data_IF_187183254152
#
_entry.id   IF_187183254152
#
_cell.length_a   1.000
_cell.length_b   1.000
_cell.length_c   1.000
_cell.angle_alpha   90.00
_cell.angle_beta   90.00
_cell.angle_gamma   90.00
#
_symmetry.space_group_name_H-M   'P 1'
#
loop_
_entity.id
_entity.type
_entity.pdbx_description
1 polymer ?
#
# COMPACT_ATOMS: atom_id res chain seq x y z
N UNK A 1 13.19 -15.91 0.60
CA UNK A 1 12.49 -15.58 -0.86
C UNK A 1 11.29 -15.94 -0.55
N UNK A 2 10.10 -15.36 -0.98
CA UNK A 2 9.92 -13.95 -1.50
C UNK A 2 9.05 -12.97 -1.02
N UNK A 3 9.08 -11.72 -0.65
CA UNK A 3 7.76 -11.04 -0.88
C UNK A 3 6.59 -11.08 -1.45
N UNK A 4 5.76 -11.26 -1.28
CA UNK A 4 4.35 -11.45 -1.95
C UNK A 4 4.65 -10.59 -2.93
N UNK A 5 4.03 -11.59 -4.18
CA UNK A 5 4.72 -10.70 -5.18
C UNK A 5 3.22 -9.72 -5.21
N UNK A 6 3.51 -8.41 -5.55
CA UNK A 6 3.10 -7.43 -5.44
C UNK A 6 1.67 -7.24 -6.97
N UNK A 7 0.86 -8.12 -7.05
CA UNK A 7 0.08 -8.37 -8.01
C UNK A 7 -0.50 -7.44 -8.70
N UNK A 8 0.86 -7.27 -9.82
CA UNK A 8 0.85 -6.20 -11.02
C UNK A 8 0.62 -4.68 -10.77
N UNK A 9 0.44 -4.27 -9.66
CA UNK A 9 0.21 -2.79 -9.11
C UNK A 9 -0.43 -2.20 -10.02
N UNK A 10 -1.67 -2.66 -10.91
CA UNK A 10 -2.25 -2.15 -11.80
C UNK A 10 -3.19 -0.45 -11.26
N UNK A 11 -3.49 -1.15 -9.94
CA UNK A 11 -4.25 -0.03 -9.62
C UNK A 11 -4.21 0.26 -8.37
N UNK A 12 -2.44 0.35 -8.65
CA UNK A 12 -1.41 1.14 -7.28
C UNK A 12 -1.21 0.87 -5.93
N UNK A 13 0.05 1.55 -5.45
CA UNK A 13 0.32 0.90 -4.19
C UNK A 13 -0.14 1.78 -2.88
N UNK A 14 0.00 1.38 -2.19
CA UNK A 14 0.04 1.79 -0.79
C UNK A 14 1.53 1.66 0.34
N UNK A 15 1.92 2.98 0.83
CA UNK A 15 3.07 2.35 1.70
C UNK A 15 2.65 1.90 3.32
N UNK A 16 2.89 0.85 3.96
CA UNK A 16 2.50 -0.07 5.32
C UNK A 16 3.60 0.10 5.84
N UNK A 17 3.12 0.34 7.00
CA UNK A 17 4.48 -0.23 8.33
C UNK A 17 3.30 -0.94 9.44
N UNK A 18 3.69 -2.15 10.09
CA UNK A 18 3.52 -2.77 11.03
C UNK A 18 3.87 -1.32 12.41
N UNK A 19 2.40 -1.53 13.25
CA UNK A 19 1.90 -1.12 14.14
C UNK A 19 1.84 -1.94 15.45
N UNK A 20 2.86 -2.05 16.14
CA UNK A 20 2.82 -2.99 17.09
C UNK A 20 1.68 -3.33 18.08
N UNK A 21 0.54 -1.96 18.02
CA UNK A 21 -0.75 -1.88 18.39
C UNK A 21 -1.69 -2.62 18.14
N UNK A 22 -2.28 -1.84 16.64
CA UNK A 22 -2.91 -1.50 15.85
C UNK A 22 -2.81 -2.72 14.64
N UNK A 23 -1.62 -3.40 14.21
CA UNK A 23 -1.91 -4.24 13.34
C UNK A 23 -0.77 -3.21 12.03
N UNK A 24 -1.56 -3.11 10.91
CA UNK A 24 -1.03 -2.45 9.29
C UNK A 24 -1.58 -1.21 9.55
N UNK A 25 -0.39 0.13 9.22
CA UNK A 25 -1.03 1.35 9.55
C UNK A 25 -0.39 1.77 7.90
N UNK A 26 -0.82 2.76 7.04
CA UNK A 26 -0.92 3.37 5.89
C UNK A 26 -0.57 4.40 5.84
N UNK A 27 0.70 5.03 5.15
CA UNK A 27 1.03 6.37 5.18
C UNK A 27 0.08 7.16 4.53
N UNK A 28 -0.47 8.30 4.37
CA UNK A 28 -0.89 9.44 4.00
C UNK A 28 -0.26 10.84 3.77
N UNK A 29 -0.25 11.38 2.84
CA UNK A 29 0.20 12.74 2.93
C UNK A 29 -0.16 14.02 3.30
N UNK A 30 -1.73 13.59 3.68
CA UNK A 30 -2.08 14.98 4.31
C UNK A 30 -2.25 14.71 6.05
N UNK A 31 -1.95 13.50 6.48
CA UNK A 31 -2.62 12.88 7.94
C UNK A 31 -1.54 11.60 8.44
N UNK A 32 -0.60 11.17 7.66
CA UNK A 32 0.83 10.31 8.11
C UNK A 32 -0.08 9.00 8.38
N UNK A 33 0.40 8.45 9.00
CA UNK A 33 0.31 6.75 9.03
C UNK A 33 -1.41 6.60 10.02
N UNK A 34 -1.71 5.99 9.52
CA UNK A 34 -3.24 5.61 9.74
C UNK A 34 -4.09 4.36 8.94
N UNK A 35 -5.48 4.41 8.97
CA UNK A 35 -6.30 3.57 7.94
C UNK A 35 -6.47 3.11 6.88
N UNK A 36 -6.02 2.48 5.79
CA UNK A 36 -6.36 2.31 4.82
C UNK A 36 -6.74 3.41 4.09
N UNK A 37 -8.17 3.46 4.39
CA UNK A 37 -9.21 4.57 3.75
C UNK A 37 -8.69 5.65 3.34
N UNK A 38 -7.67 6.34 4.35
CA UNK A 38 -7.08 7.51 4.31
C UNK A 38 -5.79 7.58 3.91
N UNK A 39 -5.28 6.29 2.68
CA UNK A 39 -3.94 6.10 2.47
C UNK A 39 -3.54 6.78 1.20
N UNK A 40 -2.51 7.27 1.20
CA UNK A 40 -2.11 7.66 -0.53
C UNK A 40 -2.13 6.37 -1.47
N UNK A 41 -2.27 6.69 -2.21
CA UNK A 41 -2.59 5.73 -3.54
C UNK A 41 -0.97 6.37 -4.49
N UNK A 42 -0.48 5.52 -4.49
CA UNK A 42 0.89 5.63 -5.26
C UNK A 42 1.50 5.04 -6.75
N UNK A 43 1.26 5.32 -7.72
CA UNK A 43 1.55 4.74 -8.94
C UNK A 43 3.03 4.15 -8.70
N UNK A 44 3.17 2.88 -9.91
CA UNK A 44 4.29 1.96 -10.16
C UNK A 44 5.88 3.13 -9.54
N UNK A 45 5.86 4.23 -10.52
CA UNK A 45 6.69 5.22 -10.84
C UNK A 45 6.95 5.99 -9.40
N UNK A 46 5.91 6.11 -8.51
CA UNK A 46 6.33 7.00 -7.74
C UNK A 46 6.72 6.26 -6.59
N UNK A 47 6.52 4.94 -5.90
CA UNK A 47 6.63 4.13 -5.53
C UNK A 47 8.18 3.46 -5.61
N UNK A 48 8.40 3.58 -7.22
CA UNK A 48 10.22 3.26 -7.03
C UNK A 48 10.94 4.70 -7.17
N UNK A 49 10.35 5.94 -7.26
CA UNK A 49 10.94 7.01 -6.95
C UNK A 49 11.10 7.66 -5.31
N UNK A 50 9.92 7.17 -4.53
CA UNK A 50 9.99 7.24 -3.38
C UNK A 50 10.38 6.35 -2.53
N UNK A 51 11.06 5.33 -2.80
CA UNK A 51 11.49 3.64 -2.03
C UNK A 51 12.59 4.91 -1.44
N UNK A 52 11.87 5.09 0.00
CA UNK A 52 12.52 5.28 1.28
C UNK A 52 14.25 4.40 1.42
N UNK A 53 15.07 4.33 2.23
CA UNK A 53 15.57 3.71 2.93
C UNK A 53 14.62 3.17 3.61
N UNK A 54 14.40 1.63 3.69
CA UNK A 54 13.49 0.66 4.40
C UNK A 54 14.62 0.64 5.39
N UNK A 55 14.59 1.51 6.33
CA UNK A 55 15.35 1.50 7.39
C UNK A 55 14.30 1.00 8.41
N UNK A 56 14.92 -0.18 8.72
CA UNK A 56 14.52 -1.06 10.01
C UNK A 56 12.85 -1.72 9.52
N UNK A 57 12.62 -2.33 8.74
CA UNK A 57 12.28 -3.86 8.99
C UNK A 57 10.40 -3.80 9.28
N UNK A 58 10.09 -2.64 9.12
CA UNK A 58 8.58 -2.49 8.90
C UNK A 58 7.65 -1.92 8.11
N UNK A 59 8.58 -1.19 6.73
CA UNK A 59 8.23 -0.53 5.82
C UNK A 59 7.81 -1.63 4.50
N UNK A 60 6.70 -1.52 4.15
CA UNK A 60 6.34 -2.23 3.08
C UNK A 60 5.31 -1.72 1.89
N UNK A 61 5.91 -1.44 1.00
CA UNK A 61 4.61 -1.73 -0.39
C UNK A 61 3.60 -2.61 -0.74
N UNK A 62 2.41 -2.43 -0.81
CA UNK A 62 0.86 -3.57 -1.06
C UNK A 62 0.30 -2.63 -2.11
N UNK A 63 0.42 -3.67 -3.27
CA UNK A 63 -0.29 -3.34 -4.58
C UNK A 63 -1.65 -4.01 -3.81
N UNK A 64 -2.20 -2.60 -4.42
CA UNK A 64 -3.87 -2.61 -4.57
C UNK A 64 -4.32 -3.88 -5.46
N UNK A 65 -5.93 -4.89 -4.94
CA UNK A 65 -6.21 -5.21 -5.88
C UNK A 65 -7.21 -4.70 -6.88
N UNK A 66 -7.85 -5.05 -7.50
CA UNK A 66 -8.81 -4.88 -8.59
C UNK A 66 -10.12 -4.22 -8.23
N UNK A 67 -10.54 -2.95 -8.52
CA UNK A 67 -12.04 -2.37 -7.39
C UNK A 67 -12.71 -3.27 -7.99
N UNK A 68 -13.79 -3.58 -6.70
CA UNK A 68 -14.46 -4.69 -7.10
C UNK A 68 -15.45 -4.11 -7.78
N UNK A 69 -15.96 -4.56 -8.75
CA UNK A 69 -16.89 -4.45 -9.87
C UNK A 69 -18.39 -5.08 -9.31
N UNK A 70 -19.29 -4.49 -9.25
CA UNK A 70 -20.51 -4.90 -9.14
C UNK A 70 -20.50 -5.80 -9.99
N UNK A 71 -20.90 -7.21 -9.59
CA UNK A 71 -21.69 -8.30 -10.49
C UNK A 71 -22.63 -7.94 -11.07
N UNK A 72 -22.64 -7.47 -12.31
CA UNK A 72 -23.85 -7.12 -13.04
C UNK A 72 -24.92 -7.98 -13.32
N UNK A 73 -25.73 -8.02 -12.48
CA UNK A 73 -26.96 -9.01 -12.77
C UNK A 73 -27.66 -9.47 -13.69
N UNK A 74 -27.87 -9.90 -14.26
CA UNK A 74 -27.79 -10.00 -16.05
C UNK A 74 -29.23 -10.98 -16.11
#
# INVERSE_FOLDING_TARGET
>A
MTASAAVDGTYGFVLATRDPTHGLSFWSADYGYGPLFNATVFSEADAAAHAPAIADDQLEWLALPAPLVPRSER
#
